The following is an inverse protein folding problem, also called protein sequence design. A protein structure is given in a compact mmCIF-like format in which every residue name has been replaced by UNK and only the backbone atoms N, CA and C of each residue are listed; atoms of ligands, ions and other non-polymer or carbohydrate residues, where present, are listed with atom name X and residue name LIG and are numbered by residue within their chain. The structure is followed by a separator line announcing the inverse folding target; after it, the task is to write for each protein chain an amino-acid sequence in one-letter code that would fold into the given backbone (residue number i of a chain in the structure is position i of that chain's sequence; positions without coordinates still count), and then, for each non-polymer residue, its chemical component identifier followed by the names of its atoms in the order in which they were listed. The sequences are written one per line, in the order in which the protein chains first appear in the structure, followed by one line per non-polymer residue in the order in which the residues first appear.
data_IF_519391604149
#
_entry.id   IF_519391604149
#
_cell.length_a   1.000
_cell.length_b   1.000
_cell.length_c   1.000
_cell.angle_alpha   90.00
_cell.angle_beta   90.00
_cell.angle_gamma   90.00
#
_symmetry.space_group_name_H-M   'P 1'
#
loop_
_entity.id
_entity.type
_entity.pdbx_description
1 polymer ?
#
# COMPACT_ATOMS: atom_id res chain seq x y z
N UNK A 1 -26.79 -2.39 13.25
CA UNK A 1 -26.44 -2.84 12.63
C UNK A 1 -27.48 -3.23 11.36
N UNK A 2 -28.29 -3.70 11.65
CA UNK A 2 -29.24 -4.03 10.24
C UNK A 2 -30.36 -3.14 9.79
N UNK A 3 -31.08 -2.84 11.05
CA UNK A 3 -31.94 -1.19 10.89
C UNK A 3 -31.08 0.24 10.20
N UNK A 4 -29.78 0.12 11.08
CA UNK A 4 -28.66 1.80 10.22
C UNK A 4 -28.58 1.10 8.97
N UNK A 5 -28.41 0.18 8.57
CA UNK A 5 -27.93 -0.44 6.81
C UNK A 5 -29.02 -0.22 6.37
N UNK A 6 -30.33 -0.83 6.93
CA UNK A 6 -31.87 -0.36 6.28
C UNK A 6 -31.68 0.94 6.23
N UNK A 7 -32.06 1.88 7.01
CA UNK A 7 -32.23 3.15 6.79
C UNK A 7 -30.97 4.03 5.94
N UNK A 8 -29.76 3.02 5.98
CA UNK A 8 -28.84 3.97 5.12
C UNK A 8 -28.99 3.58 3.42
N UNK A 9 -29.79 2.65 2.99
CA UNK A 9 -30.24 2.12 1.84
C UNK A 9 -31.26 2.79 1.47
N UNK A 10 -32.25 3.99 1.95
CA UNK A 10 -33.19 4.47 1.83
C UNK A 10 -32.67 6.00 1.37
N UNK A 11 -31.71 6.28 1.87
CA UNK A 11 -30.96 7.78 1.78
C UNK A 11 -30.23 7.77 0.45
N UNK A 12 -30.02 8.59 -0.55
CA UNK A 12 -29.56 8.51 -1.48
C UNK A 12 -27.96 9.27 -1.25
N UNK A 13 -26.94 8.16 -1.76
CA UNK A 13 -25.52 8.26 -1.26
C UNK A 13 -25.44 9.51 -2.95
N UNK A 14 -24.63 10.36 -2.16
CA UNK A 14 -23.84 11.33 -2.93
C UNK A 14 -22.32 11.17 -3.70
N UNK A 15 -22.20 11.68 -4.84
CA UNK A 15 -21.10 11.19 -5.82
C UNK A 15 -20.09 12.14 -5.20
N UNK A 16 -18.96 11.33 -5.29
CA UNK A 16 -17.55 12.54 -4.85
C UNK A 16 -16.93 12.71 -5.91
N UNK A 17 -16.33 13.84 -6.37
CA UNK A 17 -15.31 13.94 -7.72
C UNK A 17 -14.18 13.54 -7.31
N UNK A 18 -13.11 12.61 -7.74
CA UNK A 18 -11.66 12.37 -7.76
C UNK A 18 -11.20 13.27 -9.03
N UNK A 19 -10.09 13.37 -8.70
CA UNK A 19 -9.24 14.27 -9.14
C UNK A 19 -7.71 13.40 -8.97
N UNK A 20 -7.26 12.84 -9.59
CA UNK A 20 -5.34 12.25 -9.42
C UNK A 20 -4.42 12.66 -10.46
N UNK A 21 -3.42 12.53 -10.31
CA UNK A 21 -2.70 13.05 -11.27
C UNK A 21 -2.79 14.83 -11.51
N UNK A 22 -2.11 15.01 -13.07
CA UNK A 22 -2.07 15.98 -13.24
C UNK A 22 -3.45 16.53 -13.65
N UNK A 23 -4.02 17.83 -13.65
CA UNK A 23 -5.39 17.87 -13.21
C UNK A 23 -6.16 17.72 -15.00
N UNK A 24 -5.62 17.72 -16.02
CA UNK A 24 -5.96 17.50 -17.15
C UNK A 24 -6.22 16.42 -17.60
N UNK A 25 -6.55 15.03 -16.59
CA UNK A 25 -7.55 14.16 -16.84
C UNK A 25 -8.48 14.16 -16.51
N UNK A 26 -9.78 13.61 -16.83
CA UNK A 26 -10.66 13.61 -16.93
C UNK A 26 -11.14 13.04 -15.18
N UNK A 27 -12.11 13.54 -14.47
CA UNK A 27 -12.20 13.02 -13.25
C UNK A 27 -13.19 12.23 -12.86
N UNK A 28 -12.97 11.11 -11.88
CA UNK A 28 -13.77 9.61 -11.86
C UNK A 28 -14.87 10.34 -10.91
N UNK A 29 -16.05 9.91 -10.81
CA UNK A 29 -16.87 9.72 -9.69
C UNK A 29 -17.10 8.49 -8.82
N UNK A 30 -17.16 8.59 -7.55
CA UNK A 30 -17.46 7.30 -7.04
C UNK A 30 -18.39 7.54 -5.87
N UNK A 31 -18.96 6.72 -5.11
CA UNK A 31 -20.15 6.74 -4.34
C UNK A 31 -19.17 7.13 -2.95
N UNK A 32 -19.53 8.23 -1.93
CA UNK A 32 -19.01 8.24 -0.89
C UNK A 32 -19.06 7.09 0.37
N UNK A 33 -20.23 6.13 0.45
CA UNK A 33 -20.64 5.36 1.42
C UNK A 33 -19.52 4.38 0.81
N UNK A 34 -19.37 4.14 -0.57
CA UNK A 34 -17.91 3.56 -0.73
C UNK A 34 -16.71 3.49 -0.87
N UNK A 35 -16.32 4.94 -0.87
CA UNK A 35 -14.86 5.30 0.05
C UNK A 35 -14.73 5.09 1.14
N UNK A 36 -15.55 5.54 1.85
CA UNK A 36 -15.89 5.56 3.29
C UNK A 36 -15.59 3.88 4.00
N UNK A 37 -15.92 3.31 3.09
CA UNK A 37 -16.07 1.58 3.61
C UNK A 37 -14.59 1.03 3.58
N UNK A 38 -13.70 1.73 2.53
CA UNK A 38 -12.82 1.49 2.46
C UNK A 38 -11.41 1.88 3.41
N UNK A 39 -11.67 2.69 4.06
CA UNK A 39 -10.68 3.10 5.08
C UNK A 39 -11.15 4.51 5.38
N UNK A 40 -11.13 4.61 6.92
CA UNK A 40 -11.18 5.54 7.98
C UNK A 40 -10.91 7.14 7.26
N UNK A 41 -9.99 7.21 6.41
CA UNK A 41 -9.42 7.96 6.19
C UNK A 41 -10.39 9.02 5.20
N UNK A 42 -11.21 8.22 4.55
CA UNK A 42 -12.23 8.87 3.54
C UNK A 42 -13.35 9.29 4.28
N UNK A 43 -13.79 8.66 5.35
CA UNK A 43 -14.66 8.83 6.52
C UNK A 43 -14.33 10.69 6.62
N UNK A 44 -13.48 10.68 7.51
CA UNK A 44 -12.33 12.46 8.07
C UNK A 44 -12.62 13.13 6.91
N UNK A 45 -12.01 12.73 5.62
CA UNK A 45 -11.62 13.68 4.56
C UNK A 45 -13.48 14.21 3.99
N UNK A 46 -13.84 13.31 4.13
CA UNK A 46 -15.35 13.61 3.59
C UNK A 46 -16.78 14.26 4.33
N UNK A 47 -15.97 13.96 5.77
CA UNK A 47 -16.62 14.81 7.13
C UNK A 47 -17.46 15.86 6.56
N UNK A 48 -18.90 15.93 6.67
CA UNK A 48 -19.18 17.23 6.59
C UNK A 48 -19.11 18.54 7.44
N UNK A 49 -18.79 19.45 6.98
CA UNK A 49 -18.73 20.89 7.66
C UNK A 49 -17.31 20.57 8.38
N UNK A 50 -16.59 19.74 8.22
CA UNK A 50 -15.04 19.51 8.68
C UNK A 50 -13.90 20.36 8.17
N UNK A 51 -14.26 19.88 7.02
CA UNK A 51 -13.46 20.19 5.60
C UNK A 51 -13.93 20.66 4.39
N UNK A 52 -13.42 21.65 3.78
CA UNK A 52 -13.68 21.82 2.24
C UNK A 52 -14.31 20.72 1.22
N UNK A 53 -13.39 19.62 1.45
CA UNK A 53 -13.40 18.36 0.58
C UNK A 53 -14.66 17.99 0.95
N UNK A 54 -15.19 17.60 2.47
CA UNK A 54 -16.73 17.11 2.84
C UNK A 54 -17.88 18.68 2.09
N UNK A 55 -17.31 19.15 2.20
CA UNK A 55 -18.42 20.37 1.44
C UNK A 55 -19.01 20.33 -0.44
N UNK A 56 -17.48 20.04 -0.37
CA UNK A 56 -17.40 20.40 -2.23
C UNK A 56 -17.90 18.60 -2.60
N UNK A 57 -17.33 17.79 -2.00
CA UNK A 57 -17.61 16.44 -2.56
C UNK A 57 -16.49 16.32 -3.45
N UNK A 58 -15.57 17.32 -3.62
CA UNK A 58 -14.32 17.18 -4.61
C UNK A 58 -12.88 16.76 -3.54
N UNK A 59 -12.32 15.10 -4.18
CA UNK A 59 -10.63 15.06 -3.38
C UNK A 59 -10.11 15.33 -4.37
N UNK A 60 -8.76 15.58 -4.29
CA UNK A 60 -7.56 16.36 -5.17
C UNK A 60 -6.27 15.47 -4.85
N UNK A 61 -5.80 14.82 -5.93
CA UNK A 61 -4.22 13.85 -5.85
C UNK A 61 -3.53 13.92 -6.22
N UNK A 62 -2.98 14.83 -6.45
CA UNK A 62 -1.85 15.30 -7.63
C UNK A 62 -0.52 15.05 -8.28
N UNK A 63 -0.37 14.53 -6.70
CA UNK A 63 1.14 13.70 -6.96
C UNK A 63 0.66 12.18 -6.54
N UNK A 64 -0.35 12.12 -6.44
CA UNK A 64 -0.79 10.13 -6.83
C UNK A 64 -0.60 9.42 -7.95
N UNK A 65 -0.47 8.34 -7.94
CA UNK A 65 -0.55 7.65 -8.95
C UNK A 65 -1.50 7.24 -10.11
N UNK A 66 -1.76 7.37 -11.33
CA UNK A 66 -3.11 7.65 -11.57
C UNK A 66 -3.70 5.83 -11.66
N UNK A 67 -2.65 5.10 -12.02
CA UNK A 67 -2.84 3.25 -12.44
C UNK A 67 -3.11 2.72 -11.40
N UNK A 68 -2.20 3.45 -10.41
CA UNK A 68 -2.36 2.58 -8.60
C UNK A 68 -3.75 3.09 -8.28
N UNK A 69 -4.25 4.39 -8.78
CA UNK A 69 -5.77 4.48 -8.04
C UNK A 69 -6.60 3.74 -8.98
N UNK A 70 -6.59 3.71 -10.54
CA UNK A 70 -7.32 2.81 -11.30
C UNK A 70 -7.66 1.41 -10.46
N UNK A 71 -6.77 0.83 -10.03
CA UNK A 71 -6.53 -0.60 -9.52
C UNK A 71 -7.20 0.01 -8.09
N UNK A 72 -6.77 0.74 -7.34
CA UNK A 72 -7.67 0.65 -5.93
C UNK A 72 -9.44 0.95 -6.12
N UNK A 73 -9.73 1.58 -7.17
CA UNK A 73 -11.22 2.06 -7.42
C UNK A 73 -12.15 0.75 -8.31
N UNK A 74 -11.52 -0.06 -9.07
CA UNK A 74 -11.53 -1.25 -9.26
C UNK A 74 -11.92 -2.46 -8.09
N UNK A 75 -10.65 -1.93 -7.60
CA UNK A 75 -10.67 -3.51 -5.93
C UNK A 75 -12.23 -3.34 -5.30
N UNK A 76 -12.05 -1.87 -4.88
CA UNK A 76 -13.19 -1.25 -4.32
C UNK A 76 -14.59 -1.79 -4.89
N UNK A 77 -14.48 -1.46 -5.76
CA UNK A 77 -15.82 -1.45 -6.76
C UNK A 77 -16.12 -3.46 -6.89
N UNK A 78 -15.29 -3.75 -6.92
CA UNK A 78 -15.71 -5.47 -7.56
C UNK A 78 -15.12 -6.52 -6.05
N UNK A 79 -14.05 -6.27 -5.20
CA UNK A 79 -13.94 -6.62 -4.23
C UNK A 79 -13.18 -8.16 -4.74
N UNK A 80 -12.55 -7.82 -5.71
CA UNK A 80 -11.52 -8.89 -6.22
C UNK A 80 -10.18 -8.57 -5.94
N UNK A 81 -9.31 -9.54 -5.69
CA UNK A 81 -7.83 -9.44 -5.87
C UNK A 81 -7.01 -8.64 -6.93
N UNK A 82 -6.73 -7.19 -6.69
CA UNK A 82 -7.18 -6.28 -8.10
C UNK A 82 -5.63 -6.34 -8.58
N UNK A 83 -4.16 -6.40 -8.52
CA UNK A 83 -3.16 -7.13 -9.43
C UNK A 83 -3.06 -7.50 -10.86
N UNK A 84 -3.61 -9.00 -10.24
CA UNK A 84 -3.43 -10.11 -11.09
C UNK A 84 -4.64 -10.04 -12.15
N UNK A 85 -5.25 -9.20 -12.18
CA UNK A 85 -6.40 -9.05 -12.89
C UNK A 85 -6.22 -7.68 -13.81
N UNK A 86 -5.87 -6.79 -13.31
CA UNK A 86 -5.83 -5.16 -14.23
C UNK A 86 -4.72 -5.19 -14.87
N UNK A 87 -3.96 -6.21 -14.69
CA UNK A 87 -2.52 -5.99 -16.35
C UNK A 87 -1.69 -7.63 -15.77
N UNK A 88 -1.65 -8.44 -16.39
CA UNK A 88 -1.05 -9.20 -16.13
C UNK A 88 0.41 -9.09 -16.82
N UNK A 89 0.72 -8.02 -17.13
CA UNK A 89 2.22 -7.44 -17.60
C UNK A 89 2.32 -6.43 -16.79
N UNK A 90 1.58 -5.75 -15.57
CA UNK A 90 1.67 -5.05 -14.74
C UNK A 90 3.03 -5.59 -13.70
N UNK A 91 4.24 -5.23 -14.20
CA UNK A 91 5.54 -6.33 -13.44
C UNK A 91 5.24 -5.67 -11.92
N UNK A 92 6.16 -5.84 -10.97
CA UNK A 92 6.28 -5.18 -9.36
C UNK A 92 6.08 -3.98 -9.21
N UNK A 93 6.35 -3.25 -10.12
CA UNK A 93 6.40 -1.46 -10.38
C UNK A 93 5.06 -1.10 -9.62
N UNK A 94 3.80 -1.74 -10.35
CA UNK A 94 2.71 -1.22 -10.16
C UNK A 94 1.97 -1.93 -9.25
N UNK A 95 2.59 -3.14 -8.63
CA UNK A 95 2.26 -3.37 -7.49
C UNK A 95 2.30 -2.60 -6.15
N UNK A 96 3.64 -1.97 -6.15
CA UNK A 96 4.89 -1.48 -5.30
C UNK A 96 4.01 -0.58 -5.01
N UNK A 97 3.79 0.34 -6.04
CA UNK A 97 2.52 1.83 -5.78
C UNK A 97 1.31 1.37 -5.39
N UNK A 98 0.73 0.51 -5.89
CA UNK A 98 -0.61 0.20 -5.27
C UNK A 98 -0.21 0.15 -3.77
N UNK A 99 1.45 -0.65 -3.15
CA UNK A 99 0.93 -0.72 -1.75
C UNK A 99 1.71 0.45 -0.98
N UNK A 100 2.01 1.08 -2.01
CA UNK A 100 2.27 2.76 -1.25
C UNK A 100 1.01 3.63 -0.98
N UNK A 101 0.17 3.33 -2.23
CA UNK A 101 -0.83 4.32 -1.90
C UNK A 101 -1.57 3.23 -0.79
N UNK A 102 -1.85 2.07 -0.72
CA UNK A 102 -2.51 1.92 0.68
C UNK A 102 -1.91 1.84 1.93
N UNK A 103 -0.43 2.58 1.82
CA UNK A 103 0.18 2.94 2.97
C UNK A 103 -0.45 4.42 3.14
N UNK A 104 -0.49 5.03 2.54
CA UNK A 104 -0.62 6.12 2.35
C UNK A 104 -1.94 6.65 2.91
N UNK A 105 -2.98 6.36 2.53
CA UNK A 105 -4.81 6.03 2.70
C UNK A 105 -4.95 5.49 3.72
N UNK A 106 -3.55 4.46 4.49
CA UNK A 106 -4.41 3.27 5.77
C UNK A 106 -4.94 2.29 5.24
N UNK A 107 -5.15 1.90 4.08
CA UNK A 107 -5.70 0.76 3.35
C UNK A 107 -5.46 -0.76 3.56
N UNK A 108 -5.11 -0.88 4.78
CA UNK A 108 -4.12 -2.06 4.87
C UNK A 108 -4.56 -3.57 4.24
N UNK A 109 -5.94 -3.98 3.94
CA UNK A 109 -6.02 -4.96 3.02
C UNK A 109 -5.82 -4.80 1.49
N UNK A 110 -5.61 -3.22 1.25
CA UNK A 110 -5.27 -3.72 -0.13
C UNK A 110 -3.79 -3.48 -0.25
N UNK A 111 -3.02 -2.54 0.78
CA UNK A 111 -1.77 -3.07 0.60
C UNK A 111 -1.27 -4.41 0.75
N UNK A 112 -2.04 -5.77 1.68
CA UNK A 112 -1.66 -6.34 2.09
C UNK A 112 -1.74 -7.21 0.20
N UNK A 113 -2.84 -7.23 0.10
CA UNK A 113 -2.77 -7.86 -1.32
C UNK A 113 -2.21 -7.16 -2.96
N UNK A 114 -1.53 -5.92 -2.74
CA UNK A 114 -0.65 -5.38 -3.37
C UNK A 114 0.67 -6.37 -2.88
N UNK A 115 0.91 -6.61 -1.57
CA UNK A 115 2.20 -7.35 -1.37
C UNK A 115 2.08 -9.03 -1.51
N UNK A 116 0.83 -9.02 -1.95
CA UNK A 116 0.96 -10.78 -2.35
C UNK A 116 1.36 -10.82 -3.39
N UNK A 117 0.76 -9.79 -4.14
CA UNK A 117 1.29 -9.42 -5.80
C UNK A 117 2.55 -9.79 -6.33
N UNK A 118 3.08 -8.72 -5.42
CA UNK A 118 4.63 -8.97 -5.58
C UNK A 118 5.32 -10.22 -4.97
N UNK A 119 4.67 -10.55 -4.15
CA UNK A 119 5.79 -12.08 -3.80
C UNK A 119 4.96 -12.98 -5.01
N UNK A 120 4.17 -13.15 -5.51
CA UNK A 120 4.08 -14.53 -6.24
C UNK A 120 4.17 -13.91 -7.57
N UNK A 121 4.90 -12.71 -8.11
CA UNK A 121 5.79 -12.30 -9.15
C UNK A 121 6.63 -12.93 -8.86
N UNK A 122 7.55 -12.48 -7.87
CA UNK A 122 8.59 -13.19 -7.97
C UNK A 122 9.01 -14.55 -7.52
N UNK A 123 8.27 -15.27 -7.04
CA UNK A 123 8.37 -16.82 -6.89
C UNK A 123 7.81 -17.19 -8.35
N UNK A 124 7.30 -16.72 -9.54
CA UNK A 124 7.12 -17.35 -10.65
C UNK A 124 7.95 -16.69 -11.90
N UNK A 125 8.41 -15.21 -11.47
CA UNK A 125 9.57 -14.67 -12.61
C UNK A 125 10.66 -14.10 -11.59
N UNK A 126 12.34 -14.89 -11.41
CA UNK A 126 13.23 -14.30 -11.03
C UNK A 126 13.46 -13.37 -11.24
N UNK A 127 14.07 -12.86 -9.93
CA UNK A 127 14.76 -11.09 -9.66
C UNK A 127 15.73 -10.69 -11.03
N UNK A 128 16.49 -11.74 -11.25
CA UNK A 128 17.37 -11.33 -12.41
C UNK A 128 17.18 -11.53 -13.85
N UNK A 129 15.53 -12.22 -14.07
CA UNK A 129 14.90 -12.49 -15.57
C UNK A 129 14.32 -10.49 -15.60
N UNK A 130 14.16 -9.25 -14.77
CA UNK A 130 13.72 -8.25 -14.84
C UNK A 130 14.80 -7.59 -15.68
N UNK A 131 14.27 -6.62 -16.50
CA UNK A 131 15.39 -5.71 -17.15
C UNK A 131 15.36 -4.75 -15.71
N UNK A 132 16.59 -4.31 -15.61
CA UNK A 132 17.32 -3.35 -15.06
C UNK A 132 16.61 -1.75 -14.86
N UNK A 133 16.23 -1.53 -15.90
CA UNK A 133 14.91 -0.47 -15.59
C UNK A 133 13.89 -0.70 -14.72
N UNK A 134 13.33 -1.78 -15.32
CA UNK A 134 12.07 -2.14 -14.68
C UNK A 134 12.34 -2.35 -12.73
N UNK A 135 13.53 -2.92 -12.90
CA UNK A 135 13.79 -3.20 -11.41
C UNK A 135 14.25 -2.11 -10.21
N UNK A 136 14.56 -0.98 -11.28
CA UNK A 136 14.76 0.42 -10.85
C UNK A 136 13.74 0.95 -10.08
N UNK A 137 12.49 1.05 -11.45
CA UNK A 137 11.83 1.38 -11.52
C UNK A 137 10.93 1.17 -10.12
N UNK A 138 10.81 -0.04 -9.93
CA UNK A 138 10.13 -0.92 -8.68
C UNK A 138 11.22 -0.25 -7.47
N UNK A 139 12.28 0.08 -7.28
CA UNK A 139 13.05 0.34 -6.13
C UNK A 139 12.53 1.79 -6.16
N UNK A 140 12.56 2.33 -6.80
CA UNK A 140 12.43 3.96 -6.99
C UNK A 140 11.24 4.52 -6.10
N UNK A 141 10.12 3.19 -6.80
CA UNK A 141 8.42 3.48 -5.24
C UNK A 141 9.10 3.06 -3.98
N UNK A 142 9.72 2.16 -3.66
CA UNK A 142 10.05 1.68 -2.37
C UNK A 142 10.82 2.65 -1.41
N UNK A 143 9.46 3.00 0.02
CA UNK A 143 9.55 3.76 0.99
C UNK A 143 10.85 3.40 1.62
N UNK A 144 11.80 3.91 2.12
CA UNK A 144 12.87 3.11 3.50
C UNK A 144 12.18 3.05 3.96
N UNK A 145 12.61 1.81 5.14
CA UNK A 145 11.95 1.81 6.50
C UNK A 145 10.37 0.65 6.82
N UNK A 146 10.30 0.62 5.13
CA UNK A 146 9.10 0.03 4.62
C UNK A 146 9.23 -1.60 4.43
N UNK A 147 8.08 -2.20 4.77
CA UNK A 147 8.08 -3.37 4.35
C UNK A 147 8.28 -4.61 3.24
N UNK A 148 7.95 -3.23 2.06
CA UNK A 148 8.29 -3.38 0.66
C UNK A 148 9.41 -3.08 0.79
N UNK A 149 10.37 -2.22 1.27
CA UNK A 149 11.62 -2.08 0.90
C UNK A 149 12.46 -3.22 1.72
N UNK A 150 12.43 -3.33 2.86
CA UNK A 150 12.55 -4.79 3.52
C UNK A 150 12.39 -5.85 2.75
N UNK A 151 11.34 -6.23 2.13
CA UNK A 151 11.36 -7.12 1.07
C UNK A 151 12.11 -7.32 0.25
N UNK A 152 11.76 -5.74 -0.56
CA UNK A 152 12.68 -6.06 -2.64
C UNK A 152 14.16 -5.99 -1.65
N UNK A 153 14.64 -5.54 -0.97
CA UNK A 153 16.30 -5.54 -0.52
C UNK A 153 16.76 -7.09 0.28
N UNK A 154 16.04 -7.45 0.44
CA UNK A 154 16.07 -8.86 1.15
C UNK A 154 16.26 -10.12 0.09
N UNK A 155 14.93 -10.28 -1.21
CA UNK A 155 15.00 -10.76 -2.62
C UNK A 155 16.34 -9.94 -3.43
N UNK A 156 17.03 -8.75 -3.44
CA UNK A 156 18.19 -8.30 -4.13
C UNK A 156 19.76 -9.03 -3.07
N UNK A 157 19.51 -8.76 -1.69
CA UNK A 157 20.66 -9.79 -1.01
C UNK A 157 20.35 -11.39 -1.40
N UNK A 158 19.23 -11.99 -1.34
CA UNK A 158 19.24 -13.16 -1.45
C UNK A 158 19.72 -14.08 -3.02
N UNK A 159 19.51 -13.11 -3.66
CA UNK A 159 20.05 -13.71 -5.32
C UNK A 159 21.55 -13.14 -5.48
N UNK A 160 21.98 -12.14 -4.59
CA UNK A 160 23.32 -11.73 -4.48
C UNK A 160 24.30 -12.60 -4.05
N UNK A 161 23.90 -13.38 -3.00
CA UNK A 161 24.67 -14.50 -2.63
C UNK A 161 24.54 -16.00 -3.26
N UNK A 162 22.93 -15.95 -3.69
CA UNK A 162 23.44 -17.80 -4.32
C UNK A 162 23.74 -17.10 -5.74
N UNK A 163 24.95 -16.17 -6.36
CA UNK A 163 25.18 -16.03 -7.37
C UNK A 163 24.95 -15.58 -8.40
N UNK A 164 23.27 -15.25 -8.48
CA UNK A 164 22.46 -15.18 -9.64
C UNK A 164 22.87 -13.67 -9.89
N UNK A 165 22.99 -12.60 -9.37
CA UNK A 165 23.54 -10.93 -9.24
C UNK A 165 24.68 -10.75 -8.68
N UNK A 166 25.97 -10.77 -9.73
CA UNK A 166 27.24 -10.11 -8.79
C UNK A 166 27.31 -8.49 -7.99
N UNK A 167 28.53 -8.01 -7.94
CA UNK A 167 28.67 -6.53 -7.23
C UNK A 167 28.24 -5.90 -8.36
N UNK A 168 28.79 -6.06 -9.17
CA UNK A 168 28.62 -5.01 -10.63
C UNK A 168 27.36 -4.61 -10.88
N UNK A 169 26.89 -5.59 -11.58
CA UNK A 169 24.27 -5.73 -11.47
C UNK A 169 24.42 -4.93 -10.20
N UNK A 170 24.80 -5.02 -8.73
CA UNK A 170 24.18 -4.66 -7.76
C UNK A 170 24.14 -3.01 -7.95
N UNK A 171 25.38 -2.77 -7.62
CA UNK A 171 25.80 -1.43 -7.68
C UNK A 171 25.21 -0.39 -8.72
N UNK A 172 24.81 -0.51 -9.62
CA UNK A 172 24.13 0.23 -11.26
C UNK A 172 22.13 0.09 -10.45
N UNK A 173 21.90 -0.32 -9.28
CA UNK A 173 20.32 -0.49 -8.68
C UNK A 173 20.56 1.03 -8.02
N UNK A 174 19.23 1.57 -8.07
CA UNK A 174 18.65 2.65 -7.37
C UNK A 174 18.56 2.44 -6.06
N UNK A 175 19.46 1.81 -5.16
CA UNK A 175 19.64 1.56 -3.75
C UNK A 175 19.91 2.50 -2.62
N UNK A 176 20.29 3.72 -3.70
CA UNK A 176 20.74 4.62 -2.68
C UNK A 176 19.70 5.23 -1.49
N UNK A 177 18.51 5.23 -1.40
CA UNK A 177 17.74 5.62 -0.35
C UNK A 177 17.64 4.30 0.21
N UNK A 178 17.81 3.09 -0.17
CA UNK A 178 17.30 1.65 0.72
C UNK A 178 18.74 0.90 1.05
N UNK A 179 19.71 1.71 1.09
CA UNK A 179 20.99 1.39 1.64
C UNK A 179 21.06 0.82 2.64
N UNK A 180 20.13 1.11 3.65
CA UNK A 180 20.47 0.89 5.27
C UNK A 180 19.29 -0.37 5.49
N UNK A 181 18.40 -0.73 4.72
CA UNK A 181 17.63 -1.84 4.42
C UNK A 181 18.38 -2.87 3.41
N UNK A 182 19.18 -2.50 2.53
CA UNK A 182 19.76 -3.29 2.04
C UNK A 182 21.01 -4.36 2.52
N UNK A 183 21.67 -2.84 3.75
CA UNK A 183 22.79 -4.22 4.54
C UNK A 183 22.25 -4.48 5.53
N UNK A 184 21.32 -4.32 6.21
CA UNK A 184 20.35 -5.22 7.03
C UNK A 184 19.93 -5.94 6.48
N UNK A 185 19.23 -6.48 5.30
CA UNK A 185 18.84 -7.52 4.55
C UNK A 185 20.42 -8.50 4.45
N UNK A 186 21.44 -7.99 3.86
CA UNK A 186 22.73 -9.08 3.33
C UNK A 186 23.07 -9.39 4.77
N UNK A 187 23.14 -8.59 5.90
CA UNK A 187 23.48 -8.90 7.08
C UNK A 187 22.66 -10.21 7.54
N UNK A 188 21.63 -10.03 7.73
CA UNK A 188 20.61 -11.15 8.30
C UNK A 188 20.56 -12.33 7.77
N UNK A 189 20.94 -12.30 6.10
CA UNK A 189 21.01 -13.33 5.07
C UNK A 189 22.17 -14.12 5.24
N UNK A 190 23.69 -13.82 5.71
CA UNK A 190 24.49 -14.11 6.41
C UNK A 190 24.31 -15.30 7.84
N UNK A 191 23.64 -14.45 8.40
CA UNK A 191 23.36 -14.91 10.07
C UNK A 191 22.47 -16.14 10.33
N UNK A 192 21.38 -16.00 9.32
CA UNK A 192 20.81 -17.28 9.34
C UNK A 192 20.24 -18.15 8.67
N UNK A 193 21.12 -18.40 7.77
CA UNK A 193 21.72 -19.51 6.78
C UNK A 193 20.42 -19.22 5.72
N UNK A 194 20.88 -19.72 4.34
CA UNK A 194 19.74 -19.38 3.38
C UNK A 194 18.18 -20.07 3.27
N UNK A 195 17.91 -20.91 3.89
CA UNK A 195 17.10 -22.08 3.62
C UNK A 195 15.74 -21.52 4.14
N UNK A 196 15.53 -20.16 4.95
CA UNK A 196 14.22 -19.43 5.57
C UNK A 196 13.78 -18.25 4.67
N UNK A 197 13.67 -18.09 3.35
CA UNK A 197 13.93 -17.04 3.08
C UNK A 197 13.41 -16.55 1.87
N UNK A 198 13.11 -17.11 1.09
CA UNK A 198 12.35 -16.98 -0.35
C UNK A 198 11.09 -16.70 0.03
N UNK A 199 10.11 -16.55 -1.24
CA UNK A 199 8.86 -15.69 -0.96
C UNK A 199 8.05 -17.06 -0.26
N UNK A 200 8.34 -18.25 0.18
CA UNK A 200 7.93 -19.26 0.83
C UNK A 200 7.83 -19.14 2.30
N UNK A 201 9.30 -18.38 2.78
CA UNK A 201 9.28 -18.00 3.75
C UNK A 201 8.85 -16.72 4.83
N UNK A 202 9.15 -15.75 3.47
CA UNK A 202 8.42 -14.51 3.72
C UNK A 202 6.92 -14.50 4.37
N UNK A 203 6.57 -14.20 5.93
CA UNK A 203 5.08 -14.62 5.82
C UNK A 203 4.21 -14.15 4.88
N UNK A 204 3.72 -15.43 3.91
CA UNK A 204 2.64 -14.29 2.94
C UNK A 204 1.20 -14.93 3.69
N UNK A 205 0.20 -13.95 4.25
CA UNK A 205 -0.67 -14.78 4.91
C UNK A 205 -1.62 -16.04 4.32
N UNK A 206 -1.59 -16.98 5.34
CA UNK A 206 -2.54 -17.92 4.63
C UNK A 206 -3.65 -16.72 4.67
N UNK A 207 -4.62 -16.60 3.45
CA UNK A 207 -5.36 -16.08 3.67
C UNK A 207 -6.67 -16.72 3.35
N UNK A 208 -6.97 -17.09 5.11
CA UNK A 208 -8.34 -17.44 5.41
C UNK A 208 -9.03 -16.40 5.25
N UNK A 209 -10.21 -16.67 4.26
CA UNK A 209 -10.99 -16.03 3.54
C UNK A 209 -12.23 -15.18 4.35
N UNK A 210 -12.10 -15.10 6.03
CA UNK A 210 -12.93 -15.03 7.14
C UNK A 210 -11.98 -13.76 7.95
N UNK A 211 -10.52 -14.32 7.94
CA UNK A 211 -10.16 -13.23 9.08
C UNK A 211 -8.96 -12.48 8.52
N UNK A 212 -9.05 -11.18 7.81
CA UNK A 212 -8.22 -10.38 7.16
C UNK A 212 -6.81 -10.08 8.41
N UNK A 213 -5.62 -10.71 8.11
CA UNK A 213 -4.58 -10.57 8.28
C UNK A 213 -3.73 -10.37 8.58
N UNK A 214 -3.31 -9.08 9.72
CA UNK A 214 -2.80 -7.67 9.75
C UNK A 214 -1.05 -7.94 9.51
N UNK A 215 -0.73 -8.41 8.90
CA UNK A 215 0.77 -9.22 8.97
C UNK A 215 2.01 -8.80 8.32
N UNK A 216 1.82 -7.64 7.30
CA UNK A 216 2.47 -6.71 6.67
C UNK A 216 2.90 -4.87 6.51
N UNK A 217 2.00 -5.20 7.82
CA UNK A 217 2.10 -3.54 8.32
C UNK A 217 3.48 -3.09 8.75
N UNK A 218 3.91 -2.05 7.85
CA UNK A 218 5.06 -1.24 9.06
C UNK A 218 4.73 -0.36 10.52
N UNK A 219 5.11 -0.68 11.64
CA UNK A 219 4.62 0.11 12.87
C UNK A 219 4.72 1.48 12.06
N UNK A 220 3.80 1.75 11.94
CA UNK A 220 3.16 3.38 11.98
C UNK A 220 3.27 3.61 13.65
N UNK A 221 4.68 4.36 13.93
CA UNK A 221 4.47 5.39 15.22
C UNK A 221 3.39 6.68 14.65
N UNK A 222 2.00 6.03 15.60
CA UNK A 222 1.35 7.65 15.72
C UNK A 222 2.07 8.18 16.97
N UNK A 223 2.47 9.46 16.03
CA UNK A 223 2.67 10.81 17.43
C UNK A 223 1.22 10.72 18.01
N UNK A 224 1.40 10.72 19.17
CA UNK A 224 0.20 10.49 20.30
C UNK A 224 0.27 12.63 20.21
N UNK A 225 -0.59 12.81 19.71
CA UNK A 225 -1.13 14.47 19.81
C UNK A 225 -2.12 14.20 21.28
N UNK A 226 -1.08 13.93 22.21
CA UNK A 226 -1.87 14.72 23.80
C UNK A 226 -2.83 15.20 23.24
N UNK A 227 -4.48 14.84 23.32
CA UNK A 227 -5.31 15.96 24.00
C UNK A 227 -4.92 16.37 25.46
N UNK A 228 -4.34 17.88 25.18
CA UNK A 228 -4.30 18.24 26.18
C UNK A 228 -6.24 18.86 25.86
N UNK A 229 -6.92 18.41 26.52
CA UNK A 229 -8.36 19.29 26.78
C UNK A 229 -9.02 18.84 28.11
N UNK A 230 -9.32 20.22 28.23
CA UNK A 230 -10.37 20.32 29.85
C UNK A 230 -10.23 19.72 31.09
N UNK A 231 -9.05 20.96 31.68
CA UNK A 231 -8.97 20.95 33.45
C UNK A 231 -9.69 21.83 33.64
N UNK A 232 -10.97 22.50 33.59
CA UNK A 232 -12.10 23.75 34.25
C UNK A 232 -13.35 23.02 34.76
N UNK A 233 -13.10 22.39 35.87
CA UNK A 233 -13.61 23.14 37.47
C UNK A 233 -14.87 22.09 36.99
N UNK A 234 -15.22 21.79 38.43
CA UNK A 234 -16.34 21.70 39.02
C UNK A 234 -16.13 20.83 40.60
N UNK A 235 -16.45 21.32 41.66
CA UNK A 235 -16.75 20.25 43.05
C UNK A 235 -16.16 21.07 44.23
N UNK A 236 -16.70 22.46 44.44
CA UNK A 236 -17.73 22.56 45.20
C UNK A 236 -17.63 21.72 46.97
N UNK A 237 -17.55 22.57 47.61
CA UNK A 237 -17.87 23.02 49.34
C UNK A 237 -16.69 23.38 50.38
#
# INVERSE_FOLDING_TARGET
MAEELWKSLQTQDRLIKLTIGDSEKAPVYVQQKLLESVAPWFENALKRDTFVEGETGSLSFPEDDVEAWKVLVCWTMKRISSVDILDPDAGPELAAKCWVLGDKYDIVRFQDEAMTAILKYFRQTRLCALSREKLNRTLDVCPPDSKLAEYMTMEIAHYMATGDIDWEQASVLHLGHLWEDFCKARSDSYARGWQYWSAGGFKAPRMSYHRGGQYMIGKKVLANVDAESDRSDSEED
#
